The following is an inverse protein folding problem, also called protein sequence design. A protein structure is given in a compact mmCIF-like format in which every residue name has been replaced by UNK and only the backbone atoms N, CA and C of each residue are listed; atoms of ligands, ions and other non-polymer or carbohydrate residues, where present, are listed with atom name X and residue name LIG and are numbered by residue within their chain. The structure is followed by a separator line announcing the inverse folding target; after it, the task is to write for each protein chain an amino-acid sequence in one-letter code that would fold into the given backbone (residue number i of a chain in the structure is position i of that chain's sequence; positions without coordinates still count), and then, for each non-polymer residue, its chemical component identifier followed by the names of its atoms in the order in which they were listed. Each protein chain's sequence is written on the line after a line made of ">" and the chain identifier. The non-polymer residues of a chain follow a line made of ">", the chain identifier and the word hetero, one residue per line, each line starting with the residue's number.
data_IF_061054245319
#
_entry.id   IF_061054245319
#
_cell.length_a   1.000
_cell.length_b   1.000
_cell.length_c   1.000
_cell.angle_alpha   90.00
_cell.angle_beta   90.00
_cell.angle_gamma   90.00
#
_symmetry.space_group_name_H-M   'P 1'
#
loop_
_entity.id
_entity.type
_entity.pdbx_description
1 polymer ?
#
# COMPACT_ATOMS: atom_id res chain seq x y z
N UNK A 1 3.88 -4.41 21.00
CA UNK A 1 3.83 -5.78 21.16
C UNK A 1 4.76 -6.71 20.55
N UNK A 2 5.11 -7.02 19.17
CA UNK A 2 6.56 -7.97 18.47
C UNK A 2 7.78 -7.47 18.51
N UNK A 3 8.00 -6.45 18.58
CA UNK A 3 9.15 -5.57 18.93
C UNK A 3 9.83 -5.71 20.40
N UNK A 4 8.71 -5.51 21.48
CA UNK A 4 9.42 -4.91 22.83
C UNK A 4 9.27 -6.73 23.35
N UNK A 5 8.93 -7.92 22.67
CA UNK A 5 8.99 -9.78 22.98
C UNK A 5 10.28 -9.92 22.07
N UNK A 6 10.46 -9.45 21.02
CA UNK A 6 11.70 -9.65 20.20
C UNK A 6 12.77 -8.97 20.81
N UNK A 7 12.61 -7.47 21.74
CA UNK A 7 14.12 -6.93 22.18
C UNK A 7 13.96 -7.96 23.89
N UNK A 8 13.09 -8.15 24.12
CA UNK A 8 12.93 -9.46 25.08
C UNK A 8 13.59 -10.60 25.13
N UNK A 9 13.32 -11.01 24.04
CA UNK A 9 14.22 -11.82 23.45
C UNK A 9 15.99 -12.21 23.09
N UNK A 10 15.76 -10.80 22.51
CA UNK A 10 16.95 -10.67 21.91
C UNK A 10 18.16 -9.92 23.30
N UNK A 11 17.37 -9.31 24.14
CA UNK A 11 18.10 -9.26 25.02
C UNK A 11 18.77 -9.87 26.41
N UNK A 12 17.43 -11.19 26.27
CA UNK A 12 17.63 -12.23 27.02
C UNK A 12 19.15 -13.12 26.24
N UNK A 13 19.20 -13.77 24.89
CA UNK A 13 19.97 -14.10 23.97
C UNK A 13 21.49 -13.20 24.30
N UNK A 14 21.87 -11.99 23.90
CA UNK A 14 22.66 -11.56 24.33
C UNK A 14 22.86 -11.60 25.43
N UNK A 15 22.34 -11.28 26.76
CA UNK A 15 23.13 -11.85 28.29
C UNK A 15 23.27 -13.39 28.45
N UNK A 16 22.74 -14.50 27.91
CA UNK A 16 23.33 -15.62 27.73
C UNK A 16 24.56 -15.77 26.25
N UNK A 17 25.07 -14.90 25.64
CA UNK A 17 25.69 -14.84 24.49
C UNK A 17 26.90 -14.14 25.21
N UNK A 18 26.79 -13.25 25.57
CA UNK A 18 27.70 -12.44 26.93
C UNK A 18 28.21 -13.49 27.81
N UNK A 19 27.54 -14.50 28.64
CA UNK A 19 28.36 -15.16 29.56
C UNK A 19 28.84 -16.10 29.38
N UNK A 20 28.76 -16.23 27.54
CA UNK A 20 29.49 -17.70 26.86
C UNK A 20 30.86 -17.74 26.50
N UNK A 21 31.62 -16.37 26.57
CA UNK A 21 32.54 -16.35 25.94
C UNK A 21 33.64 -17.59 26.31
N UNK A 22 33.32 -17.72 27.66
CA UNK A 22 34.00 -19.19 27.40
C UNK A 22 33.93 -20.62 27.49
N UNK A 23 33.26 -21.05 27.32
CA UNK A 23 32.61 -22.64 27.31
C UNK A 23 31.86 -22.45 25.86
N UNK A 24 32.11 -23.71 25.08
CA UNK A 24 31.29 -24.22 24.16
C UNK A 24 29.73 -24.25 24.30
N UNK A 25 28.84 -23.53 23.55
CA UNK A 25 27.71 -23.67 24.16
C UNK A 25 26.82 -25.39 23.95
N UNK A 26 26.29 -25.35 25.44
CA UNK A 26 25.80 -27.31 25.39
C UNK A 26 24.60 -27.23 24.22
N UNK A 27 24.83 -28.25 23.33
CA UNK A 27 23.69 -28.55 22.57
C UNK A 27 22.65 -28.84 22.83
N UNK A 28 22.09 -28.79 24.01
CA UNK A 28 21.08 -29.24 24.85
C UNK A 28 20.21 -28.06 25.53
N UNK A 29 20.78 -27.04 25.55
CA UNK A 29 21.09 -25.74 25.94
C UNK A 29 19.83 -25.14 24.41
N UNK A 30 20.84 -25.21 23.35
CA UNK A 30 20.37 -24.45 22.42
C UNK A 30 18.95 -25.10 21.96
N UNK A 31 19.03 -26.66 21.76
CA UNK A 31 17.98 -27.26 21.57
C UNK A 31 16.38 -26.57 22.27
N UNK A 32 16.59 -26.54 24.01
CA UNK A 32 15.60 -25.97 24.72
C UNK A 32 15.21 -24.97 24.01
N UNK A 33 16.07 -23.97 23.88
CA UNK A 33 16.04 -22.57 23.38
C UNK A 33 14.94 -22.81 22.09
N UNK A 34 15.80 -23.14 20.74
CA UNK A 34 14.71 -23.49 19.56
C UNK A 34 13.40 -24.26 19.81
N UNK A 35 13.29 -24.99 20.45
CA UNK A 35 11.45 -25.44 21.06
C UNK A 35 10.75 -24.27 22.02
N UNK A 36 11.47 -23.14 22.65
CA UNK A 36 10.81 -22.36 23.11
C UNK A 36 10.38 -21.20 21.84
N UNK A 37 11.45 -21.46 21.12
CA UNK A 37 11.18 -20.24 19.73
C UNK A 37 10.25 -20.63 19.12
N UNK A 38 9.97 -21.90 18.40
CA UNK A 38 8.90 -22.24 18.13
C UNK A 38 7.49 -22.16 18.70
N UNK A 39 7.74 -22.54 19.97
CA UNK A 39 6.09 -22.33 20.85
C UNK A 39 5.75 -20.84 21.07
N UNK A 40 7.09 -19.99 20.86
CA UNK A 40 6.61 -18.75 21.15
C UNK A 40 5.81 -18.15 19.44
N UNK A 41 6.12 -18.64 18.79
CA UNK A 41 5.61 -17.81 16.85
C UNK A 41 4.74 -19.12 16.65
N UNK A 42 4.41 -20.13 17.41
CA UNK A 42 2.90 -20.73 17.37
C UNK A 42 1.97 -19.67 18.41
N UNK A 43 1.92 -19.22 18.87
CA UNK A 43 1.52 -18.57 19.93
C UNK A 43 0.81 -17.41 19.25
N UNK A 44 2.32 -16.53 18.51
CA UNK A 44 2.16 -15.51 17.56
C UNK A 44 0.92 -15.73 16.92
N UNK A 45 0.65 -16.53 15.98
CA UNK A 45 -0.13 -16.96 14.94
C UNK A 45 -1.06 -17.35 15.31
N UNK A 46 -1.27 -17.62 16.63
CA UNK A 46 -2.80 -17.93 17.01
C UNK A 46 -3.47 -16.91 17.72
N UNK A 47 -2.78 -15.46 18.31
CA UNK A 47 -3.10 -14.34 18.54
C UNK A 47 -3.90 -13.51 17.15
N UNK A 48 -2.55 -13.63 16.27
CA UNK A 48 -2.70 -12.56 14.89
C UNK A 48 -4.17 -13.31 14.93
N UNK A 49 -4.31 -14.50 14.38
CA UNK A 49 -5.38 -15.42 13.74
C UNK A 49 -6.78 -14.88 14.47
N UNK A 50 -6.81 -15.04 15.81
CA UNK A 50 -7.94 -13.96 17.02
C UNK A 50 -7.87 -12.59 16.32
N UNK A 51 -7.03 -12.01 16.41
CA UNK A 51 -7.25 -10.40 16.34
C UNK A 51 -7.80 -10.28 14.77
N UNK A 52 -7.21 -11.00 13.56
CA UNK A 52 -7.72 -11.00 12.96
C UNK A 52 -9.55 -11.43 12.48
N UNK A 53 -9.88 -12.54 13.23
CA UNK A 53 -11.07 -12.92 13.38
C UNK A 53 -12.10 -11.66 14.19
N UNK A 54 -11.61 -11.26 15.48
CA UNK A 54 -11.82 -10.15 15.90
C UNK A 54 -12.39 -8.73 15.31
N UNK A 55 -11.36 -8.53 14.51
CA UNK A 55 -11.49 -7.12 13.49
C UNK A 55 -12.00 -7.88 12.42
N UNK A 56 -12.76 -8.77 11.89
CA UNK A 56 -13.72 -9.54 11.25
C UNK A 56 -15.25 -9.16 11.74
N UNK A 57 -15.34 -9.97 12.73
CA UNK A 57 -16.31 -9.42 13.79
C UNK A 57 -17.00 -7.88 13.87
N UNK A 58 -15.96 -7.41 14.18
CA UNK A 58 -16.12 -6.36 14.48
C UNK A 58 -16.50 -5.24 12.80
N UNK A 59 -15.97 -5.23 12.51
CA UNK A 59 -16.41 -4.82 10.58
C UNK A 59 -18.05 -5.50 10.32
N UNK A 60 -18.07 -6.55 10.62
CA UNK A 60 -19.28 -7.15 10.22
C UNK A 60 -20.34 -6.12 10.22
N UNK A 61 -21.53 -6.12 8.93
CA UNK A 61 -22.56 -5.69 8.92
C UNK A 61 -23.43 -6.18 9.86
N UNK A 62 -25.04 -5.34 9.88
CA UNK A 62 -25.89 -7.19 10.61
C UNK A 62 -26.79 -7.51 9.10
N UNK A 63 -27.14 -9.01 9.09
CA UNK A 63 -27.71 -9.38 8.10
C UNK A 63 -28.93 -8.12 7.41
N UNK A 64 -29.47 -7.47 8.17
CA UNK A 64 -30.40 -6.63 7.55
C UNK A 64 -29.80 -5.43 7.10
N UNK A 65 -28.17 -5.05 7.24
CA UNK A 65 -28.38 -3.95 6.69
C UNK A 65 -27.59 -4.30 5.48
N UNK A 66 -27.07 -5.77 5.06
CA UNK A 66 -26.22 -6.95 3.93
C UNK A 66 -27.84 -6.61 2.76
N UNK A 67 -28.85 -7.25 3.55
CA UNK A 67 -30.01 -7.57 2.56
C UNK A 67 -30.35 -6.17 2.24
N UNK A 68 -30.95 -4.99 2.71
CA UNK A 68 -31.26 -3.84 2.39
C UNK A 68 -30.37 -3.01 1.25
N UNK A 69 -28.76 -3.48 1.49
CA UNK A 69 -27.78 -2.86 0.50
C UNK A 69 -27.68 -3.96 -1.01
N UNK A 70 -28.31 -4.67 -0.88
CA UNK A 70 -28.82 -5.83 -2.15
C UNK A 70 -29.42 -5.57 -2.81
N UNK A 71 -30.68 -4.80 -2.05
CA UNK A 71 -31.73 -4.34 -2.47
C UNK A 71 -31.65 -3.33 -3.42
N UNK A 72 -30.23 -2.54 -3.25
CA UNK A 72 -30.29 -1.13 -3.75
C UNK A 72 -29.06 -1.92 -4.92
N UNK A 73 -28.45 -2.91 -4.96
CA UNK A 73 -27.53 -3.05 -6.13
C UNK A 73 -26.42 -2.51 -5.31
N UNK A 74 -26.31 -2.13 -3.95
CA UNK A 74 -24.91 -1.63 -3.30
C UNK A 74 -23.81 -3.01 -2.03
N UNK A 75 -23.14 -2.76 -1.45
CA UNK A 75 -22.68 -3.75 -0.76
C UNK A 75 -22.46 -2.51 0.57
N UNK A 76 -23.19 -3.21 1.57
CA UNK A 76 -22.60 -3.08 3.48
C UNK A 76 -21.52 -2.65 3.53
N UNK A 77 -21.03 -1.88 4.68
CA UNK A 77 -19.91 -1.68 4.83
C UNK A 77 -20.04 -0.48 6.11
N UNK A 78 -18.70 -1.63 7.47
CA UNK A 78 -18.85 -0.45 8.70
C UNK A 78 -17.80 0.17 8.65
N UNK A 79 -17.92 1.20 9.04
CA UNK A 79 -16.26 2.26 9.00
C UNK A 79 -16.77 2.85 10.82
N UNK A 80 -15.49 2.34 11.31
CA UNK A 80 -15.24 3.16 12.83
C UNK A 80 -14.94 4.50 11.97
N UNK A 81 -15.09 5.51 13.57
CA UNK A 81 -14.18 6.57 13.27
C UNK A 81 -12.78 6.13 13.53
N UNK A 82 -11.48 6.68 12.93
CA UNK A 82 -10.84 6.62 12.87
C UNK A 82 -9.66 6.73 14.34
N UNK A 83 -9.03 5.83 14.95
CA UNK A 83 -8.73 6.26 16.38
C UNK A 83 -7.59 6.24 15.78
N UNK A 84 -7.04 6.60 16.81
CA UNK A 84 -5.25 6.60 16.64
C UNK A 84 -5.21 5.73 17.84
N UNK A 85 -5.00 4.25 17.35
CA UNK A 85 -4.12 3.25 18.66
C UNK A 85 -2.82 4.07 18.51
N UNK A 86 -2.07 4.05 19.84
CA UNK A 86 -0.51 4.04 20.02
C UNK A 86 -0.06 3.54 19.30
N UNK A 87 0.25 4.18 18.53
CA UNK A 87 1.78 3.54 18.14
C UNK A 87 2.98 3.18 18.83
N UNK A 88 3.43 2.02 19.31
CA UNK A 88 5.15 2.14 19.82
C UNK A 88 5.76 2.89 18.69
N UNK A 89 6.39 3.67 18.89
CA UNK A 89 7.12 4.25 18.22
C UNK A 89 6.97 5.59 17.59
N UNK A 90 8.23 6.28 16.60
CA UNK A 90 7.24 7.30 15.74
C UNK A 90 6.79 6.79 14.92
N UNK A 91 6.31 5.78 14.46
CA UNK A 91 4.94 5.81 13.28
C UNK A 91 3.72 4.76 13.89
N UNK A 92 3.07 5.47 14.25
CA UNK A 92 1.77 5.13 14.39
C UNK A 92 0.77 4.55 13.28
N UNK A 93 0.60 3.24 13.01
CA UNK A 93 0.03 2.00 12.63
C UNK A 93 -1.30 2.08 12.74
N UNK A 94 -2.09 3.28 11.97
CA UNK A 94 -3.85 2.90 12.20
C UNK A 94 -4.53 1.58 11.48
N UNK A 95 -4.98 1.17 12.73
CA UNK A 95 -6.03 0.14 11.97
C UNK A 95 -7.16 1.02 11.78
N UNK A 96 -6.61 1.65 10.42
CA UNK A 96 -7.84 2.64 9.56
C UNK A 96 -9.12 1.63 9.13
N UNK A 97 -9.76 2.25 9.79
CA UNK A 97 -11.84 1.51 9.37
C UNK A 97 -12.01 1.95 8.07
N UNK A 98 -11.00 2.33 7.09
CA UNK A 98 -11.05 2.29 5.97
C UNK A 98 -12.15 1.37 5.01
N UNK A 99 -13.13 1.86 4.04
CA UNK A 99 -13.32 1.39 3.04
C UNK A 99 -12.12 1.10 2.30
N UNK A 100 -11.52 -0.20 1.65
CA UNK A 100 -10.88 -0.49 0.54
C UNK A 100 -11.72 -1.05 -0.69
N UNK A 101 -11.24 0.03 -1.83
CA UNK A 101 -12.22 -0.01 -2.94
C UNK A 101 -11.07 -1.55 -4.23
N UNK A 102 -11.10 -2.48 -3.41
CA UNK A 102 -10.46 -3.63 -3.92
C UNK A 102 -10.90 -4.03 -5.28
N UNK A 103 -9.97 -4.51 -6.07
CA UNK A 103 -10.16 -5.75 -7.75
C UNK A 103 -10.41 -6.57 -6.77
N UNK A 104 -11.07 -7.87 -7.54
CA UNK A 104 -10.30 -9.51 -7.49
C UNK A 104 -8.77 -9.51 -7.48
N UNK A 105 -8.41 -8.50 -8.43
CA UNK A 105 -6.46 -8.91 -8.81
C UNK A 105 -5.55 -8.13 -8.34
N UNK A 106 -6.45 -7.32 -7.23
CA UNK A 106 -5.26 -6.70 -6.06
C UNK A 106 -5.17 -7.36 -4.94
N UNK A 107 -4.23 -8.19 -4.54
CA UNK A 107 -3.94 -8.87 -3.78
C UNK A 107 -3.37 -7.89 -2.54
N UNK A 108 -3.65 -8.76 -1.21
CA UNK A 108 -3.37 -8.25 -0.17
C UNK A 108 -3.54 -6.82 0.24
N UNK A 109 -4.89 -5.80 -0.72
CA UNK A 109 -4.83 -4.45 0.02
C UNK A 109 -3.85 -3.29 0.22
N UNK A 110 -2.80 -3.51 0.14
CA UNK A 110 -1.95 -2.31 1.04
C UNK A 110 -1.58 -1.00 -0.28
N UNK A 111 -2.37 -1.70 -1.75
CA UNK A 111 -2.25 -0.35 -2.60
C UNK A 111 -3.18 -0.25 -3.20
N UNK A 112 -4.76 -0.61 -2.54
CA UNK A 112 -5.76 0.02 -3.21
C UNK A 112 -6.33 1.70 -2.26
N UNK A 113 -6.93 1.82 -3.01
CA UNK A 113 -7.64 3.37 -2.83
C UNK A 113 -8.42 2.73 -1.62
N UNK A 114 -8.42 4.26 -0.49
CA UNK A 114 -8.93 3.87 1.29
C UNK A 114 -9.84 4.66 1.49
N UNK A 115 -11.02 4.80 1.34
CA UNK A 115 -12.22 5.73 2.11
C UNK A 115 -11.99 5.36 3.65
N UNK A 116 -11.69 6.62 4.20
CA UNK A 116 -11.38 6.97 5.92
C UNK A 116 -12.52 7.53 6.17
N UNK A 117 -13.07 7.92 7.69
CA UNK A 117 -13.99 7.90 8.40
C UNK A 117 -12.83 8.57 9.25
N UNK A 118 -13.06 9.89 9.53
CA UNK A 118 -12.79 10.75 10.64
C UNK A 118 -13.46 11.76 11.16
N UNK A 119 -12.56 12.51 12.16
CA UNK A 119 -13.62 13.87 12.79
C UNK A 119 -14.04 15.06 11.73
N UNK A 120 -13.13 14.89 10.82
CA UNK A 120 -13.72 16.06 9.67
C UNK A 120 -14.83 15.57 8.73
N UNK A 121 -14.92 14.11 8.54
CA UNK A 121 -16.03 13.38 7.58
C UNK A 121 -15.35 12.22 7.06
N UNK A 122 -15.73 12.08 5.90
CA UNK A 122 -15.27 10.89 5.04
C UNK A 122 -14.20 11.40 3.75
N UNK A 123 -12.87 10.92 4.13
CA UNK A 123 -12.21 11.26 3.11
C UNK A 123 -11.03 10.01 2.41
N UNK A 124 -10.35 10.84 1.51
CA UNK A 124 -8.98 9.76 0.70
C UNK A 124 -7.97 10.13 1.61
N UNK A 125 -7.43 9.54 1.84
CA UNK A 125 -5.56 9.75 2.70
C UNK A 125 -4.92 10.63 1.66
N UNK A 126 -4.57 11.26 1.78
CA UNK A 126 -3.19 12.04 0.93
C UNK A 126 -1.90 11.27 0.85
N UNK A 127 -1.66 10.73 1.66
CA UNK A 127 -0.40 9.58 2.21
C UNK A 127 -0.76 9.01 0.57
N UNK A 128 0.24 8.68 -0.15
CA UNK A 128 1.10 8.21 -1.28
C UNK A 128 -0.06 7.86 -2.89
N UNK A 129 0.29 7.25 -3.60
CA UNK A 129 -0.55 6.99 -5.09
C UNK A 129 -2.08 6.69 -5.24
N UNK A 130 -2.66 6.90 -4.01
CA UNK A 130 -4.59 6.56 -3.85
C UNK A 130 -4.83 8.29 -3.69
N UNK A 131 -5.66 8.58 -4.46
CA UNK A 131 -6.59 9.77 -4.31
C UNK A 131 -7.83 9.70 -4.94
N UNK A 132 -8.73 10.49 -4.40
CA UNK A 132 -9.92 10.63 -4.86
C UNK A 132 -10.89 11.93 -4.39
N UNK A 133 -11.67 12.06 -5.16
CA UNK A 133 -12.82 13.57 -4.83
C UNK A 133 -14.52 12.61 -4.54
N UNK A 134 -14.65 13.35 -3.25
CA UNK A 134 -15.86 13.18 -3.26
C UNK A 134 -16.75 14.56 -2.73
N UNK A 135 -18.19 14.58 -3.68
CA UNK A 135 -19.06 15.34 -3.64
C UNK A 135 -20.15 15.01 -2.71
N UNK A 136 -20.93 15.71 -1.64
CA UNK A 136 -22.04 15.84 -0.58
C UNK A 136 -23.11 15.62 -1.99
N UNK A 137 -24.34 14.84 -2.90
CA UNK A 137 -25.28 15.21 -3.46
C UNK A 137 -26.41 15.35 -2.33
N UNK A 138 -26.37 15.14 -1.28
CA UNK A 138 -27.51 15.23 0.10
C UNK A 138 -28.56 14.42 0.07
N UNK A 139 -29.60 14.21 0.57
CA UNK A 139 -30.50 13.68 0.71
C UNK A 139 -30.95 12.71 -0.78
N UNK A 140 -30.26 12.74 -1.55
CA UNK A 140 -30.91 12.05 -2.89
C UNK A 140 -31.02 10.39 -2.71
N UNK A 141 -32.12 8.89 -3.47
CA UNK A 141 -32.03 8.09 -2.55
C UNK A 141 -30.43 6.98 -3.89
N UNK A 142 -30.53 6.59 -3.37
CA UNK A 142 -28.60 5.57 -3.83
C UNK A 142 -29.10 5.45 -5.27
N UNK A 143 -30.56 4.79 -5.63
CA UNK A 143 -30.69 4.03 -6.53
C UNK A 143 -30.77 5.00 -7.77
N UNK A 144 -31.32 5.97 -7.45
CA UNK A 144 -31.09 7.38 -8.78
C UNK A 144 -29.85 8.25 -8.73
N UNK A 145 -28.56 7.74 -8.73
CA UNK A 145 -27.21 8.42 -8.91
C UNK A 145 -27.08 7.11 -9.71
N UNK A 146 -26.10 7.34 -10.45
CA UNK A 146 -25.97 7.30 -12.21
C UNK A 146 -25.25 7.74 -13.24
N UNK A 147 -24.81 7.14 -14.09
CA UNK A 147 -24.56 7.95 -15.37
C UNK A 147 -25.22 8.92 -15.92
N UNK A 148 -26.41 9.12 -15.67
CA UNK A 148 -27.41 10.13 -15.87
C UNK A 148 -27.42 11.89 -14.88
N UNK A 149 -26.82 11.16 -13.72
CA UNK A 149 -26.92 12.06 -12.59
C UNK A 149 -26.00 13.42 -13.18
N UNK A 150 -26.59 14.51 -13.35
CA UNK A 150 -25.35 15.84 -13.74
C UNK A 150 -23.98 16.07 -12.88
N UNK A 151 -23.78 15.28 -11.88
CA UNK A 151 -22.83 15.22 -10.90
C UNK A 151 -21.94 14.54 -11.39
N UNK A 152 -22.31 13.36 -12.12
CA UNK A 152 -21.62 12.26 -12.03
C UNK A 152 -20.82 12.27 -13.74
N UNK A 153 -21.71 13.20 -14.87
CA UNK A 153 -20.56 13.98 -15.99
C UNK A 153 -19.71 14.47 -16.02
N UNK A 154 -19.80 15.79 -14.77
CA UNK A 154 -18.71 16.58 -14.44
C UNK A 154 -17.24 15.66 -13.75
N UNK A 155 -18.26 14.80 -13.04
CA UNK A 155 -16.98 13.82 -12.31
C UNK A 155 -16.18 13.18 -13.22
N UNK A 156 -16.61 12.39 -14.30
CA UNK A 156 -16.08 11.55 -15.41
C UNK A 156 -15.22 12.87 -16.38
N UNK A 157 -15.44 13.73 -16.49
CA UNK A 157 -14.66 14.85 -17.12
C UNK A 157 -12.96 14.55 -16.51
N UNK A 158 -13.04 14.20 -15.03
CA UNK A 158 -11.45 14.66 -14.46
C UNK A 158 -10.80 13.38 -15.10
N UNK A 159 -9.97 13.76 -15.18
CA UNK A 159 -8.58 13.29 -15.87
C UNK A 159 -7.42 13.18 -14.72
N UNK A 160 -7.00 12.09 -14.28
CA UNK A 160 -6.30 11.94 -13.17
C UNK A 160 -5.11 12.24 -14.23
N UNK A 161 -4.08 13.07 -13.50
CA UNK A 161 -2.79 13.85 -14.16
C UNK A 161 -2.01 12.58 -14.05
N UNK A 162 -0.72 12.30 -14.96
CA UNK A 162 0.47 11.29 -14.86
C UNK A 162 1.01 11.21 -13.41
N UNK A 163 1.36 12.27 -12.82
CA UNK A 163 2.52 12.36 -11.77
C UNK A 163 1.42 12.75 -10.89
N UNK A 164 1.82 12.05 -9.79
CA UNK A 164 0.98 12.26 -8.21
C UNK A 164 1.14 13.41 -7.52
N UNK A 165 2.13 13.99 -7.82
CA UNK A 165 2.36 15.63 -7.22
C UNK A 165 2.03 16.37 -8.05
N UNK A 166 1.22 16.56 -8.95
CA UNK A 166 0.19 16.97 -9.46
C UNK A 166 -1.86 17.07 -9.49
N UNK A 167 -1.30 16.18 -8.47
CA UNK A 167 -3.22 15.76 -7.88
C UNK A 167 -3.60 16.73 -7.02
N UNK A 168 -4.55 17.49 -7.43
CA UNK A 168 -5.66 18.67 -7.08
C UNK A 168 -6.10 18.05 -5.45
N UNK A 169 -6.24 18.72 -4.63
CA UNK A 169 -6.97 18.36 -3.48
C UNK A 169 -8.07 19.09 -3.85
N UNK A 170 -8.65 19.45 -4.81
CA UNK A 170 -10.53 20.21 -5.40
C UNK A 170 -10.21 19.89 -6.65
N UNK A 171 -11.08 19.66 -7.34
CA UNK A 171 -11.46 19.64 -8.85
C UNK A 171 -12.86 20.13 -8.92
N UNK A 172 -13.27 21.35 -10.09
CA UNK A 172 -14.10 21.99 -10.23
C UNK A 172 -14.64 21.80 -11.73
N UNK A 173 -15.86 21.26 -12.04
CA UNK A 173 -16.49 21.17 -13.43
C UNK A 173 -18.02 21.23 -13.08
N UNK A 174 -18.23 22.53 -14.33
CA UNK A 174 -19.48 22.88 -14.36
C UNK A 174 -19.95 23.91 -12.92
N UNK A 175 -21.20 23.05 -12.58
CA UNK A 175 -21.19 23.47 -11.18
C UNK A 175 -21.03 23.28 -9.86
N UNK A 176 -19.99 21.78 -9.89
CA UNK A 176 -19.85 20.60 -8.89
C UNK A 176 -18.65 21.57 -8.55
N UNK A 177 -18.43 21.41 -7.19
CA UNK A 177 -17.19 21.10 -6.42
C UNK A 177 -16.65 20.37 -5.82
N UNK A 178 -15.82 19.28 -6.66
CA UNK A 178 -15.50 18.00 -5.56
C UNK A 178 -13.72 18.14 -4.90
N UNK A 179 -14.39 17.38 -3.78
CA UNK A 179 -12.90 17.51 -2.55
C UNK A 179 -12.37 16.27 -2.26
N UNK A 180 -11.26 16.53 -1.52
CA UNK A 180 -10.85 15.22 -1.30
C UNK A 180 -11.62 14.84 0.16
N UNK A 181 -12.17 15.68 0.87
CA UNK A 181 -13.01 15.29 1.90
C UNK A 181 -14.66 15.80 1.82
N UNK A 182 -15.35 15.10 2.44
CA UNK A 182 -16.84 15.70 2.62
C UNK A 182 -17.20 15.62 4.06
N UNK A 183 -18.13 16.22 4.79
CA UNK A 183 -18.53 16.05 5.63
C UNK A 183 -19.83 14.72 6.20
N UNK A 184 -19.82 13.93 6.96
CA UNK A 184 -20.25 12.82 7.37
C UNK A 184 -21.98 13.29 7.95
N UNK A 185 -23.00 12.91 7.21
CA UNK A 185 -24.32 13.42 7.55
C UNK A 185 -25.21 11.90 6.98
N UNK A 186 -26.13 12.00 8.00
CA UNK A 186 -26.75 10.54 8.14
C UNK A 186 -28.16 10.97 7.02
N UNK A 187 -28.42 9.62 5.87
CA UNK A 187 -29.08 9.77 5.25
C UNK A 187 -28.95 10.62 3.88
N UNK A 188 -27.18 10.99 4.11
CA UNK A 188 -27.20 11.98 2.49
C UNK A 188 -26.23 10.71 1.34
N UNK A 189 -26.52 11.26 0.42
CA UNK A 189 -25.62 10.45 -0.34
C UNK A 189 -24.39 10.86 -1.42
N UNK A 190 -23.55 10.68 -1.31
CA UNK A 190 -22.25 10.59 -1.75
C UNK A 190 -21.84 10.53 -3.45
N UNK A 191 -21.25 11.12 -3.96
CA UNK A 191 -20.48 10.73 -5.45
C UNK A 191 -19.49 10.69 -5.42
N UNK A 192 -18.30 9.57 -5.40
CA UNK A 192 -17.17 9.86 -5.30
C UNK A 192 -16.23 8.74 -6.28
N UNK A 193 -15.07 9.30 -6.62
CA UNK A 193 -14.32 8.86 -7.65
C UNK A 193 -12.77 8.59 -7.29
N UNK A 194 -12.86 7.20 -6.66
CA UNK A 194 -11.29 6.58 -6.51
C UNK A 194 -10.44 6.21 -7.03
N UNK A 195 -9.13 6.89 -7.11
CA UNK A 195 -8.05 6.31 -7.94
C UNK A 195 -6.99 5.98 -7.55
N UNK A 196 -6.43 5.14 -8.08
CA UNK A 196 -5.38 4.55 -7.54
C UNK A 196 -3.96 4.35 -8.83
N UNK A 197 -2.42 4.89 -8.30
CA UNK A 197 -1.71 4.89 -9.59
C UNK A 197 -0.50 3.66 -9.04
N UNK A 198 -0.70 2.52 -8.36
CA UNK A 198 0.12 1.73 -7.85
C UNK A 198 0.14 0.48 -8.90
N UNK A 199 1.00 0.19 -9.15
CA UNK A 199 1.00 -1.01 -10.32
C UNK A 199 0.19 -2.69 -10.13
N UNK A 200 0.23 -2.50 -8.83
CA UNK A 200 -0.44 -3.69 -8.20
C UNK A 200 -2.46 -3.21 -8.00
N UNK A 201 -2.26 -1.96 -8.05
CA UNK A 201 -3.77 -1.22 -7.49
C UNK A 201 -4.44 -0.71 -8.74
N UNK A 202 -3.96 -0.07 -9.85
CA UNK A 202 -4.48 -0.22 -10.90
C UNK A 202 -6.08 0.79 -10.72
N UNK A 203 -6.74 1.61 -10.59
CA UNK A 203 -7.54 2.01 -10.08
C UNK A 203 -8.34 3.13 -10.39
N UNK A 204 -9.16 3.38 -11.41
CA UNK A 204 -9.93 4.21 -11.36
C UNK A 204 -11.96 4.35 -11.45
N UNK A 205 -12.53 4.52 -10.69
CA UNK A 205 -13.37 3.83 -10.55
C UNK A 205 -14.61 5.27 -9.45
N UNK A 206 -16.06 5.58 -10.56
CA UNK A 206 -16.36 6.21 -9.68
C UNK A 206 -17.72 5.32 -8.98
N UNK A 207 -18.01 5.44 -7.43
CA UNK A 207 -19.22 5.10 -6.77
C UNK A 207 -20.45 6.26 -6.65
N UNK A 208 -21.16 5.66 -6.32
CA UNK A 208 -21.51 6.64 -4.87
C UNK A 208 -22.24 5.84 -3.69
N UNK A 209 -22.06 6.43 -2.54
CA UNK A 209 -22.15 5.98 -1.11
C UNK A 209 -23.33 6.48 -0.36
N UNK A 210 -24.35 5.81 -0.13
CA UNK A 210 -25.19 6.53 0.75
C UNK A 210 -24.57 5.89 2.67
N UNK A 211 -24.81 7.06 3.56
CA UNK A 211 -24.47 6.85 5.36
C UNK A 211 -26.07 6.73 5.18
N UNK A 212 -26.07 5.26 5.81
CA UNK A 212 -28.00 4.55 6.28
C UNK A 212 -27.75 5.08 7.71
N UNK A 213 -26.90 4.94 8.87
CA UNK A 213 -26.75 4.82 9.90
C UNK A 213 -25.75 5.79 10.59
N UNK A 214 -25.94 5.68 11.64
CA UNK A 214 -24.64 5.49 13.14
C UNK A 214 -24.49 4.89 14.08
N UNK A 215 -24.04 4.23 14.19
CA UNK A 215 -24.14 3.48 16.03
C UNK A 215 -23.80 3.99 16.75
N UNK A 216 -23.72 3.60 17.88
CA UNK A 216 -23.37 4.14 19.44
C UNK A 216 -22.31 3.52 20.51
N UNK A 217 -21.36 2.93 18.66
CA UNK A 217 -19.80 3.07 19.37
C UNK A 217 -19.75 3.87 18.61
N UNK A 218 -19.65 5.00 17.68
CA UNK A 218 -19.87 6.08 16.56
C UNK A 218 -19.17 5.80 15.50
N UNK A 219 -19.34 3.94 15.01
CA UNK A 219 -19.42 3.63 13.56
C UNK A 219 -20.72 4.36 13.33
N UNK A 220 -20.41 4.46 11.61
CA UNK A 220 -21.14 4.58 10.70
C UNK A 220 -21.63 3.50 9.58
N UNK A 221 -22.59 2.86 9.40
CA UNK A 221 -23.12 1.71 8.31
C UNK A 221 -23.11 2.25 6.72
N UNK A 222 -22.16 2.18 5.84
CA UNK A 222 -22.50 2.83 4.31
C UNK A 222 -22.76 1.82 3.42
N UNK A 223 -23.82 2.31 2.54
CA UNK A 223 -24.03 1.39 1.22
C UNK A 223 -23.27 2.14 0.20
N UNK A 224 -22.63 1.15 -0.62
CA UNK A 224 -21.35 1.49 -1.55
C UNK A 224 -21.98 1.01 -2.92
N UNK A 225 -21.97 1.76 -4.17
CA UNK A 225 -22.90 0.96 -4.94
C UNK A 225 -21.28 1.52 -6.21
N UNK A 226 -21.01 0.60 -6.61
CA UNK A 226 -19.96 1.00 -7.87
C UNK A 226 -20.93 1.52 -9.25
N UNK A 227 -20.17 2.16 -9.80
CA UNK A 227 -21.42 2.98 -10.99
C UNK A 227 -20.23 2.87 -12.38
N UNK A 228 -19.43 3.08 -12.48
CA UNK A 228 -18.41 3.04 -13.67
C UNK A 228 -17.06 2.83 -13.35
N UNK A 229 -16.33 2.00 -14.32
CA UNK A 229 -14.97 2.08 -13.81
C UNK A 229 -14.22 2.22 -15.27
N UNK A 230 -13.61 3.03 -15.43
CA UNK A 230 -12.19 3.66 -16.10
C UNK A 230 -11.24 2.78 -15.98
N UNK A 231 -10.24 3.11 -17.20
CA UNK A 231 -9.08 2.80 -17.28
C UNK A 231 -8.00 3.39 -16.73
N UNK A 232 -7.59 2.53 -15.69
CA UNK A 232 -6.44 3.31 -14.83
C UNK A 232 -5.10 4.00 -15.08
N UNK A 233 -5.05 4.97 -14.34
CA UNK A 233 -4.20 6.17 -15.50
C UNK A 233 -2.77 5.96 -15.37
N UNK A 234 -2.30 5.63 -16.45
CA UNK A 234 -0.66 6.06 -16.60
C UNK A 234 0.18 6.25 -15.68
N UNK A 235 0.85 5.90 -15.11
CA UNK A 235 2.05 6.84 -13.94
C UNK A 235 3.17 6.73 -14.87
N UNK A 236 3.95 8.50 -15.08
CA UNK A 236 4.96 7.92 -15.13
C UNK A 236 5.87 7.01 -14.13
N UNK A 237 6.62 6.21 -14.80
CA UNK A 237 7.29 4.98 -13.79
C UNK A 237 8.30 5.84 -12.80
N UNK A 238 7.56 6.00 -11.84
CA UNK A 238 8.10 6.51 -11.03
C UNK A 238 9.24 5.80 -10.41
N UNK A 239 10.41 5.09 -10.85
CA UNK A 239 11.49 4.37 -9.93
C UNK A 239 11.63 4.57 -8.65
N UNK A 240 10.99 4.01 -7.70
CA UNK A 240 11.41 3.90 -6.53
C UNK A 240 12.69 2.64 -6.15
N UNK A 241 13.57 2.85 -7.05
CA UNK A 241 15.28 2.42 -6.37
C UNK A 241 15.84 3.74 -5.79
N UNK A 242 15.83 3.82 -4.52
CA UNK A 242 16.47 4.46 -3.96
C UNK A 242 17.78 3.99 -4.36
N UNK A 243 19.19 4.77 -4.41
CA UNK A 243 20.39 4.07 -4.81
C UNK A 243 20.93 3.19 -3.06
N UNK A 244 20.28 3.13 -2.03
CA UNK A 244 20.17 2.42 -0.76
C UNK A 244 19.06 0.88 -1.27
N UNK A 245 17.99 0.95 -2.06
CA UNK A 245 17.59 0.06 -2.60
C UNK A 245 18.29 -1.10 -2.96
N UNK A 246 19.13 -0.62 -4.32
CA UNK A 246 20.13 -1.70 -5.12
C UNK A 246 20.95 -1.67 -4.19
N UNK A 247 21.76 -1.09 -3.34
CA UNK A 247 23.04 -1.48 -2.78
C UNK A 247 22.37 -2.17 -1.99
N UNK A 248 21.28 -2.24 -0.94
CA UNK A 248 20.85 -3.49 -0.52
C UNK A 248 20.56 -5.19 -1.08
N UNK A 249 20.30 -4.78 -1.81
CA UNK A 249 19.81 -5.76 -3.20
C UNK A 249 20.61 -6.96 -3.21
N UNK A 250 22.02 -6.71 -2.96
CA UNK A 250 22.93 -7.58 -2.92
C UNK A 250 23.30 -8.02 -4.46
N UNK A 251 23.14 -7.57 -5.67
CA UNK A 251 22.78 -7.64 -6.66
C UNK A 251 24.14 -6.49 -7.17
N UNK A 252 24.13 -5.07 -6.75
CA UNK A 252 25.43 -4.20 -6.56
C UNK A 252 26.95 -4.66 -6.13
N UNK A 253 26.58 -5.53 -4.94
CA UNK A 253 28.05 -6.35 -4.57
C UNK A 253 28.45 -6.95 -5.43
N UNK A 254 27.38 -8.17 -5.71
CA UNK A 254 27.62 -8.83 -6.99
C UNK A 254 28.66 -8.47 -7.95
N UNK A 255 28.01 -7.40 -7.96
CA UNK A 255 28.42 -6.99 -9.56
C UNK A 255 29.97 -6.09 -9.49
N UNK A 256 29.89 -5.44 -8.39
CA UNK A 256 31.39 -4.65 -7.62
C UNK A 256 32.32 -5.95 -7.70
N UNK A 257 31.92 -7.17 -7.01
CA UNK A 257 33.08 -8.45 -7.00
C UNK A 257 33.36 -8.80 -8.62
N UNK A 258 32.09 -8.97 -8.98
CA UNK A 258 32.65 -9.69 -10.39
C UNK A 258 33.60 -8.20 -11.52
N UNK A 259 33.33 -7.18 -11.32
CA UNK A 259 34.07 -6.05 -12.13
C UNK A 259 35.56 -6.20 -11.33
N UNK A 260 35.91 -6.54 -10.21
CA UNK A 260 37.38 -6.46 -9.45
C UNK A 260 37.79 -8.08 -10.08
N UNK A 261 36.70 -9.23 -9.72
CA UNK A 261 37.35 -10.62 -10.34
C UNK A 261 37.92 -10.60 -12.18
N UNK A 262 37.03 -9.81 -12.96
CA UNK A 262 37.02 -9.80 -13.95
C UNK A 262 38.48 -8.69 -14.35
N UNK A 263 39.47 -8.08 -13.56
CA UNK A 263 40.61 -7.17 -13.35
C UNK A 263 39.97 -6.23 -14.30
N UNK A 264 38.77 -5.51 -14.38
CA UNK A 264 37.70 -4.04 -14.44
C UNK A 264 37.52 -3.57 -13.55
N UNK A 265 38.67 -2.61 -13.29
CA UNK A 265 38.72 -1.84 -11.95
C UNK A 265 37.79 0.03 -12.38
N UNK A 266 38.84 0.19 -13.46
CA UNK A 266 38.03 1.21 -14.59
C UNK A 266 37.07 1.41 -14.71
N UNK A 267 36.03 0.53 -14.52
CA UNK A 267 34.56 0.84 -14.85
C UNK A 267 34.00 1.03 -13.34
N UNK A 268 33.50 2.47 -13.87
CA UNK A 268 32.73 3.21 -13.02
C UNK A 268 31.26 2.87 -13.54
N UNK A 269 30.25 2.66 -12.40
CA UNK A 269 28.87 2.48 -12.20
C UNK A 269 27.98 3.86 -11.97
N UNK A 270 27.57 4.08 -12.59
CA UNK A 270 26.80 5.66 -12.63
C UNK A 270 25.43 5.06 -12.36
N UNK A 271 24.62 5.25 -11.56
CA UNK A 271 23.07 5.46 -11.72
C UNK A 271 22.74 6.73 -12.17
N UNK A 272 21.49 6.62 -13.49
CA UNK A 272 21.18 7.84 -13.73
C UNK A 272 19.93 7.70 -14.18
N UNK A 273 18.81 8.23 -13.00
CA UNK A 273 17.87 7.97 -12.99
C UNK A 273 17.53 5.86 -12.42
N UNK A 274 16.99 5.44 -13.41
CA UNK A 274 17.08 4.22 -13.55
C UNK A 274 17.67 2.91 -14.23
N UNK A 275 18.52 3.48 -14.97
CA UNK A 275 19.65 2.56 -15.46
C UNK A 275 20.62 2.79 -14.55
N UNK A 276 21.63 1.61 -14.09
CA UNK A 276 22.83 1.37 -13.99
C UNK A 276 23.62 1.93 -15.69
N UNK A 277 24.63 2.86 -15.23
CA UNK A 277 25.36 3.34 -16.50
C UNK A 277 26.84 2.58 -15.64
N UNK A 278 26.93 1.82 -17.17
CA UNK A 278 28.41 1.05 -16.93
C UNK A 278 29.49 1.71 -17.83
N UNK A 279 30.01 2.72 -17.03
CA UNK A 279 31.14 3.42 -18.13
C UNK A 279 32.41 3.20 -18.11
N UNK A 280 33.66 2.46 -18.94
CA UNK A 280 34.92 2.28 -19.13
C UNK A 280 35.01 1.50 -20.20
N UNK A 281 36.64 0.82 -19.81
CA UNK A 281 37.11 0.28 -21.28
C UNK A 281 37.44 -0.95 -20.50
N UNK A 282 37.35 -1.64 -21.84
CA UNK A 282 37.14 -3.28 -21.34
C UNK A 282 37.40 -3.83 -22.72
N UNK A 283 38.65 -5.16 -23.39
CA UNK A 283 38.44 -5.93 -23.91
C UNK A 283 37.45 -6.66 -24.85
N UNK A 284 37.14 -6.84 -25.83
CA UNK A 284 36.05 -7.18 -26.47
C UNK A 284 35.47 -8.40 -25.36
N UNK A 285 36.25 -9.53 -25.44
CA UNK A 285 36.26 -11.07 -24.05
C UNK A 285 35.54 -10.49 -22.70
N UNK A 286 35.49 -9.74 -22.05
CA UNK A 286 35.78 -8.48 -20.66
C UNK A 286 34.48 -7.77 -20.41
N UNK A 287 34.46 -7.24 -21.99
CA UNK A 287 33.10 -6.50 -22.45
C UNK A 287 31.52 -7.88 -22.46
N UNK A 288 31.92 -8.92 -23.10
CA UNK A 288 30.53 -9.63 -23.06
C UNK A 288 30.72 -10.51 -22.15
N UNK A 289 31.34 -11.12 -21.07
CA UNK A 289 31.48 -11.76 -20.38
C UNK A 289 30.51 -10.45 -19.06
N UNK A 290 30.56 -9.05 -19.30
CA UNK A 290 30.14 -8.12 -18.16
C UNK A 290 29.04 -8.36 -18.78
N UNK A 291 27.94 -8.03 -19.96
CA UNK A 291 26.97 -8.28 -20.39
C UNK A 291 26.14 -9.80 -20.30
N UNK A 292 26.48 -11.02 -20.11
CA UNK A 292 26.34 -11.74 -19.84
C UNK A 292 25.96 -11.85 -18.21
N UNK A 293 26.88 -11.51 -17.27
CA UNK A 293 26.96 -11.26 -15.83
C UNK A 293 25.76 -10.53 -15.45
N UNK A 294 25.92 -9.05 -16.41
CA UNK A 294 24.31 -8.34 -16.23
C UNK A 294 23.01 -8.60 -16.23
N UNK A 295 23.02 -9.85 -17.45
CA UNK A 295 21.48 -10.23 -17.99
C UNK A 295 21.40 -11.09 -16.48
N UNK A 296 22.42 -11.99 -16.42
CA UNK A 296 22.29 -12.89 -15.25
C UNK A 296 21.35 -12.17 -13.73
N UNK A 297 21.59 -11.27 -13.42
CA UNK A 297 21.26 -10.32 -12.28
C UNK A 297 20.20 -9.69 -12.12
N UNK A 298 19.24 -10.10 -13.33
CA UNK A 298 18.23 -9.75 -13.97
C UNK A 298 17.37 -8.31 -13.20
N UNK A 299 18.69 -7.06 -13.27
CA UNK A 299 18.29 -5.94 -13.50
C UNK A 299 17.98 -5.60 -14.24
N UNK A 300 16.58 -4.93 -14.26
CA UNK A 300 15.17 -4.30 -15.15
C UNK A 300 16.04 -2.97 -15.41
N UNK A 301 15.68 -2.70 -16.68
CA UNK A 301 16.35 -1.33 -17.63
C UNK A 301 17.65 -1.39 -17.12
N UNK A 302 18.70 -2.04 -17.83
CA UNK A 302 20.12 -1.13 -18.22
C UNK A 302 20.31 -0.46 -19.35
N UNK A 303 21.39 0.86 -19.21
CA UNK A 303 21.82 0.99 -20.19
C UNK A 303 23.25 0.95 -20.12
N UNK A 304 23.99 0.26 -20.70
CA UNK A 304 25.48 0.16 -20.75
C UNK A 304 26.32 0.55 -22.23
N UNK A 305 27.32 1.25 -21.75
CA UNK A 305 27.66 2.39 -22.74
C UNK A 305 29.50 1.78 -22.27
N UNK A 306 30.02 0.70 -22.83
CA UNK A 306 31.23 -0.26 -22.74
C UNK A 306 32.17 0.59 -24.10
N UNK A 307 33.08 1.50 -23.98
CA UNK A 307 34.25 1.54 -24.93
C UNK A 307 34.94 0.42 -25.44
N UNK A 308 34.60 -0.66 -26.38
CA UNK A 308 35.48 -1.45 -26.69
C UNK A 308 36.87 -0.70 -27.18
N UNK A 309 38.09 -1.66 -26.34
CA UNK A 309 39.21 -0.84 -26.90
C UNK A 309 40.13 -2.46 -27.47
#
# INVERSE_FOLDING_TARGET
>A
MKRLILLLCLSTLWNAAASAQNSEPDLGELDALNSKIKGLDNSIRKLENRLMSLTQKLRAVSARDEADAKGVNADAERLYLCCPLEGEGDEVTFLSSGYTFRTPETGDGYYAAVLRYSEDGLGFDPEGSNHGFILDLGRIPLESVGEKTPAFAALAEYRPPVKPDEIKKQFTAGKFTFENSAPVKIGDTYLLRAVCYEADGNLDKIYALRVVRRDADGSIVIFVKEIRNFPPPKREPEFKYSLSDIAETGKLIKLREFLREQELPTIELEFVKHYLIVKGTASKEKSAALREFIQSLEILDLKYEVVEK
#
